data_IF_391791465678
#
_entry.id   IF_391791465678
#
_cell.length_a   1.000
_cell.length_b   1.000
_cell.length_c   1.000
_cell.angle_alpha   90.00
_cell.angle_beta   90.00
_cell.angle_gamma   90.00
#
_symmetry.space_group_name_H-M   'P 1'
#
loop_
_entity.id
_entity.type
_entity.pdbx_description
1 polymer ?
#
# COMPACT_ATOMS: atom_id res chain seq x y z
N UNK A 1 -38.89 3.16 -22.74
CA UNK A 1 -37.07 3.41 -23.23
C UNK A 1 -36.89 3.34 -21.42
N UNK A 2 -36.15 2.19 -21.16
CA UNK A 2 -35.91 1.73 -19.93
C UNK A 2 -34.42 2.38 -19.34
N UNK A 3 -34.43 3.17 -18.87
CA UNK A 3 -32.76 3.97 -18.17
C UNK A 3 -32.54 2.81 -17.33
N UNK A 4 -31.65 1.85 -17.57
CA UNK A 4 -30.72 0.78 -17.17
C UNK A 4 -29.72 1.88 -16.58
N UNK A 5 -30.84 2.01 -15.02
CA UNK A 5 -29.73 3.02 -13.96
C UNK A 5 -28.60 1.68 -13.27
N UNK A 6 -27.61 1.97 -14.01
CA UNK A 6 -26.54 1.57 -13.80
C UNK A 6 -26.01 2.35 -11.94
N UNK A 7 -25.76 1.58 -10.75
CA UNK A 7 -26.64 2.13 -9.55
C UNK A 7 -24.71 2.68 -9.55
N UNK A 8 -24.33 3.97 -9.92
CA UNK A 8 -23.30 4.72 -9.30
C UNK A 8 -22.36 4.69 -8.02
N UNK A 9 -21.73 3.64 -7.81
CA UNK A 9 -21.24 3.36 -6.75
C UNK A 9 -20.47 4.88 -6.11
N UNK A 10 -20.39 5.07 -4.86
CA UNK A 10 -20.25 6.13 -3.84
C UNK A 10 -18.69 6.22 -4.36
N UNK A 11 -18.11 7.70 -4.45
CA UNK A 11 -16.47 7.69 -4.73
C UNK A 11 -16.34 8.64 -3.90
N UNK A 12 -14.67 7.98 -3.68
CA UNK A 12 -14.03 9.12 -2.82
C UNK A 12 -14.15 10.40 -3.46
N UNK A 13 -13.99 10.89 -4.52
CA UNK A 13 -14.08 12.32 -5.01
C UNK A 13 -15.47 12.70 -4.23
N UNK A 14 -16.66 11.86 -3.99
CA UNK A 14 -17.68 12.84 -3.46
C UNK A 14 -17.67 12.53 -2.32
N UNK A 15 -16.81 12.19 -1.23
CA UNK A 15 -16.55 12.60 -0.36
C UNK A 15 -15.58 13.90 0.16
N UNK A 16 -14.66 14.08 -1.06
CA UNK A 16 -13.78 14.99 -0.93
C UNK A 16 -13.83 16.24 -1.73
N UNK A 17 -15.48 16.35 -2.47
CA UNK A 17 -16.49 17.43 -3.02
C UNK A 17 -16.86 18.48 -1.86
N UNK A 18 -16.34 18.49 -0.50
CA UNK A 18 -16.76 19.93 0.23
C UNK A 18 -15.77 20.25 -0.36
N UNK A 19 -16.02 22.24 -0.10
CA UNK A 19 -15.15 23.50 -0.03
C UNK A 19 -13.66 22.61 0.30
N UNK A 20 -13.03 22.46 -0.17
CA UNK A 20 -11.30 22.61 -0.38
C UNK A 20 -10.89 23.34 0.42
N UNK A 21 -11.82 24.63 0.42
CA UNK A 21 -11.43 25.86 1.76
C UNK A 21 -11.55 25.50 2.64
N UNK A 22 -12.49 24.33 3.39
CA UNK A 22 -13.15 24.14 4.88
C UNK A 22 -12.02 23.14 5.31
N UNK A 23 -11.14 22.33 4.54
CA UNK A 23 -10.56 21.00 5.01
C UNK A 23 -9.15 21.91 5.19
N UNK A 24 -9.13 22.79 3.83
CA UNK A 24 -7.65 23.13 4.00
C UNK A 24 -7.39 24.37 4.89
N UNK A 25 -8.38 25.00 5.55
CA UNK A 25 -8.93 26.40 6.62
C UNK A 25 -8.00 25.86 7.59
N UNK A 26 -7.07 26.75 8.33
CA UNK A 26 -7.24 26.58 10.04
C UNK A 26 -5.96 25.57 10.17
N UNK A 27 -5.23 24.46 9.00
CA UNK A 27 -4.69 23.27 9.44
C UNK A 27 -3.60 23.21 8.54
N UNK A 28 -2.38 22.76 9.19
CA UNK A 28 -1.25 22.81 8.31
C UNK A 28 -1.12 21.31 8.02
N UNK A 29 -1.82 21.13 6.61
CA UNK A 29 -1.69 19.94 5.76
C UNK A 29 -0.15 19.99 5.23
N UNK A 30 0.26 18.66 5.17
CA UNK A 30 1.63 18.94 4.24
C UNK A 30 1.13 18.30 2.60
N UNK A 31 1.95 19.29 1.69
CA UNK A 31 1.89 19.93 0.36
C UNK A 31 1.62 18.38 -0.55
N UNK A 32 2.15 17.31 0.07
CA UNK A 32 1.66 16.07 -0.56
C UNK A 32 0.26 15.28 -0.23
N UNK A 33 -0.48 15.78 0.77
CA UNK A 33 -1.37 15.66 1.28
C UNK A 33 -2.82 16.41 0.18
N UNK A 34 -2.30 17.83 0.46
CA UNK A 34 -3.28 18.72 -0.96
C UNK A 34 -3.01 17.95 -2.44
N UNK A 35 -2.05 17.70 -3.00
CA UNK A 35 -1.83 17.12 -4.03
C UNK A 35 -2.68 15.99 -4.32
N UNK A 36 -2.77 14.91 -3.10
CA UNK A 36 -3.43 13.77 -3.05
C UNK A 36 -4.90 13.77 -3.01
N UNK A 37 -5.05 14.87 -2.27
CA UNK A 37 -6.78 14.89 -2.24
C UNK A 37 -7.07 16.22 -3.49
N UNK A 38 -5.85 16.72 -3.90
CA UNK A 38 -6.49 17.40 -5.32
C UNK A 38 -6.96 16.69 -6.43
N UNK A 39 -5.56 15.35 -6.65
CA UNK A 39 -5.25 14.82 -7.69
C UNK A 39 -6.73 13.64 -7.63
N UNK A 40 -7.40 13.15 -6.89
CA UNK A 40 -8.13 12.40 -6.39
C UNK A 40 -9.90 12.70 -6.48
N UNK A 41 -9.81 14.18 -6.14
CA UNK A 41 -10.80 14.93 -6.48
C UNK A 41 -11.56 15.20 -7.85
N UNK A 42 -10.44 15.29 -8.54
CA UNK A 42 -10.51 15.20 -10.30
C UNK A 42 -10.18 14.29 -11.05
N UNK A 43 -10.08 13.57 -10.61
CA UNK A 43 -9.77 12.07 -11.22
C UNK A 43 -11.27 11.33 -11.97
N UNK A 44 -11.29 11.18 -13.24
CA UNK A 44 -12.37 10.63 -14.07
C UNK A 44 -13.21 12.07 -14.39
N UNK A 45 -12.55 13.12 -14.35
CA UNK A 45 -13.29 14.53 -14.68
C UNK A 45 -13.18 15.29 -15.56
N UNK A 46 -13.95 15.74 -16.63
CA UNK A 46 -13.34 16.84 -17.46
C UNK A 46 -12.06 17.68 -17.40
N UNK A 47 -11.79 17.75 -16.08
CA UNK A 47 -10.74 18.85 -15.95
C UNK A 47 -9.61 17.86 -16.15
N UNK A 48 -9.09 16.65 -16.26
CA UNK A 48 -8.26 15.62 -17.04
C UNK A 48 -8.43 15.37 -18.41
N UNK A 49 -9.20 16.18 -19.04
CA UNK A 49 -9.71 16.00 -20.12
C UNK A 49 -9.92 14.43 -20.39
N UNK A 50 -10.32 13.70 -21.53
CA UNK A 50 -10.88 12.46 -22.08
C UNK A 50 -11.23 12.31 -23.10
N UNK A 51 -11.85 11.06 -23.63
CA UNK A 51 -12.38 10.69 -24.92
C UNK A 51 -13.84 10.42 -25.35
N UNK A 52 -13.84 10.44 -26.53
CA UNK A 52 -15.29 9.78 -27.23
C UNK A 52 -15.13 8.94 -27.82
N UNK A 53 -15.92 7.70 -27.29
CA UNK A 53 -16.70 6.79 -28.18
C UNK A 53 -17.53 6.70 -29.60
N UNK A 54 -17.69 6.74 -30.36
CA UNK A 54 -18.74 6.59 -31.40
C UNK A 54 -18.51 5.47 -32.25
N UNK A 55 -19.39 5.14 -32.90
CA UNK A 55 -19.36 3.69 -33.89
C UNK A 55 -19.35 4.77 -35.24
N UNK A 56 -19.42 3.57 -36.05
CA UNK A 56 -18.79 4.29 -37.45
C UNK A 56 -20.77 4.94 -38.36
N UNK A 57 -21.56 4.30 -37.41
CA UNK A 57 -22.81 5.53 -37.60
C UNK A 57 -23.02 6.59 -36.85
N UNK A 58 -21.75 7.20 -35.90
CA UNK A 58 -21.99 8.31 -35.68
C UNK A 58 -22.60 8.03 -34.50
N UNK A 59 -23.44 7.27 -33.54
CA UNK A 59 -23.99 6.88 -32.22
C UNK A 59 -22.42 7.46 -31.33
N UNK A 60 -22.95 8.19 -30.47
CA UNK A 60 -21.95 8.65 -28.98
C UNK A 60 -22.22 7.19 -28.26
N UNK A 61 -21.39 6.49 -27.88
CA UNK A 61 -21.29 5.47 -27.01
C UNK A 61 -20.81 5.63 -25.64
N UNK A 62 -20.07 6.79 -25.52
CA UNK A 62 -19.66 7.41 -23.65
C UNK A 62 -18.75 8.50 -23.80
N UNK A 63 -18.33 8.99 -22.72
CA UNK A 63 -17.54 10.14 -22.80
C UNK A 63 -16.68 9.34 -21.65
N UNK A 64 -15.32 9.38 -21.83
CA UNK A 64 -14.31 8.96 -20.85
C UNK A 64 -13.51 9.92 -20.59
N UNK A 65 -13.79 9.85 -18.99
CA UNK A 65 -12.16 11.21 -18.56
C UNK A 65 -11.13 10.45 -17.85
N UNK A 66 -10.13 10.91 -18.08
CA UNK A 66 -8.56 10.41 -17.54
C UNK A 66 -9.01 10.73 -16.55
N UNK A 67 -8.12 9.33 -15.81
CA UNK A 67 -7.28 9.35 -14.51
C UNK A 67 -6.48 9.80 -14.14
N UNK A 68 -6.17 10.37 -12.44
CA UNK A 68 -5.15 11.44 -11.82
C UNK A 68 -3.59 10.93 -11.77
N UNK A 69 -4.10 9.58 -12.18
CA UNK A 69 -2.61 8.73 -11.79
C UNK A 69 -1.85 8.83 -10.72
N UNK A 70 -2.60 9.31 -9.70
CA UNK A 70 -2.22 9.33 -8.03
C UNK A 70 -1.98 7.94 -7.47
N UNK A 71 -1.05 7.66 -6.79
CA UNK A 71 -1.13 6.58 -5.80
C UNK A 71 -1.94 6.31 -4.91
N UNK A 72 -2.98 7.21 -4.33
CA UNK A 72 -3.59 7.38 -3.04
C UNK A 72 -4.88 7.26 -4.27
N UNK A 73 -5.25 7.22 -5.39
CA UNK A 73 -6.53 7.26 -5.68
C UNK A 73 -6.73 5.79 -5.93
N UNK A 74 -7.93 5.40 -5.50
CA UNK A 74 -8.15 4.39 -5.26
C UNK A 74 -8.38 3.89 -6.77
N UNK A 75 -9.11 4.25 -7.54
CA UNK A 75 -9.43 4.26 -9.06
C UNK A 75 -8.22 4.16 -10.14
N UNK A 76 -7.24 4.95 -9.93
CA UNK A 76 -5.43 4.60 -10.50
C UNK A 76 -5.44 3.87 -9.76
N UNK A 77 -4.64 3.44 -8.40
CA UNK A 77 -4.52 2.49 -8.02
C UNK A 77 -3.54 1.12 -8.27
N UNK A 78 -4.58 0.66 -9.23
CA UNK A 78 -4.68 -0.63 -9.74
C UNK A 78 -4.16 -1.11 -10.84
N UNK A 79 -4.08 0.14 -11.99
CA UNK A 79 -2.99 -0.22 -12.97
C UNK A 79 -1.42 -0.08 -12.51
N UNK A 80 -1.19 1.05 -10.90
CA UNK A 80 -0.11 0.80 -10.43
C UNK A 80 0.40 -0.21 -9.99
N UNK A 81 -0.45 -0.51 -9.09
CA UNK A 81 -0.12 -2.17 -8.69
C UNK A 81 -0.05 -3.33 -9.29
N UNK A 82 -0.47 -3.33 -10.24
CA UNK A 82 -0.49 -4.21 -11.44
C UNK A 82 1.03 -4.39 -11.91
N UNK A 83 1.43 -2.82 -12.94
CA UNK A 83 2.72 -2.68 -13.04
C UNK A 83 3.51 -3.30 -12.13
N UNK A 84 3.43 -2.66 -11.01
CA UNK A 84 4.52 -3.49 -9.70
C UNK A 84 4.59 -4.57 -9.51
N UNK A 85 3.66 -5.58 -9.69
CA UNK A 85 3.47 -6.85 -9.62
C UNK A 85 3.89 -7.45 -10.65
N UNK A 86 3.85 -6.64 -12.12
CA UNK A 86 4.29 -7.51 -13.15
C UNK A 86 5.65 -7.49 -13.08
N UNK A 87 6.21 -5.95 -12.46
CA UNK A 87 7.64 -5.98 -12.62
C UNK A 87 8.69 -6.92 -11.39
N UNK A 88 7.51 -7.36 -10.21
CA UNK A 88 8.25 -7.99 -9.11
C UNK A 88 8.44 -9.25 -9.62
N UNK A 89 7.50 -9.95 -10.69
CA UNK A 89 7.54 -11.48 -11.34
C UNK A 89 9.06 -11.47 -11.93
N UNK A 90 9.68 -10.64 -12.69
CA UNK A 90 11.02 -10.49 -13.29
C UNK A 90 12.03 -11.00 -12.03
N UNK A 91 12.01 -10.40 -10.54
CA UNK A 91 12.80 -10.30 -10.09
C UNK A 91 12.86 -11.76 -8.76
N UNK A 92 11.67 -11.95 -8.42
CA UNK A 92 11.03 -13.23 -7.17
C UNK A 92 12.08 -14.29 -7.66
N UNK A 93 12.80 -15.21 -6.69
CA UNK A 93 12.77 -16.43 -7.01
C UNK A 93 11.86 -17.51 -6.35
N UNK A 94 11.98 -18.60 -7.23
CA UNK A 94 11.30 -19.87 -7.10
C UNK A 94 11.04 -20.93 -5.53
N UNK A 95 11.24 -19.75 -4.93
CA UNK A 95 11.39 -20.42 -3.29
C UNK A 95 10.58 -20.13 -2.50
N UNK A 96 10.23 -20.84 -1.24
CA UNK A 96 9.43 -20.27 -0.28
C UNK A 96 9.33 -19.03 0.45
N UNK A 97 8.69 -18.59 1.00
CA UNK A 97 8.52 -17.27 1.52
C UNK A 97 8.23 -17.05 2.88
N UNK A 98 8.44 -16.27 3.63
CA UNK A 98 7.53 -15.91 4.68
C UNK A 98 7.26 -14.48 5.11
N UNK A 99 5.92 -14.01 5.71
CA UNK A 99 5.30 -13.03 5.52
C UNK A 99 5.68 -12.66 7.32
N UNK A 100 6.29 -11.69 7.27
CA UNK A 100 6.64 -11.02 8.66
C UNK A 100 6.40 -9.73 8.86
N UNK A 101 5.54 -9.59 9.94
CA UNK A 101 4.70 -8.13 9.91
C UNK A 101 5.44 -7.54 11.20
N UNK A 102 5.73 -6.13 10.99
CA UNK A 102 6.60 -5.33 12.08
C UNK A 102 5.35 -4.93 12.20
N UNK A 103 5.36 -4.12 14.11
CA UNK A 103 4.16 -3.30 14.01
C UNK A 103 4.70 -2.15 14.83
N UNK A 104 4.62 -0.86 14.54
CA UNK A 104 5.06 -0.07 15.67
C UNK A 104 3.63 0.42 16.43
N UNK A 105 4.47 0.63 17.88
CA UNK A 105 3.35 0.56 19.10
C UNK A 105 2.74 2.04 19.37
N UNK A 106 1.09 1.98 18.95
CA UNK A 106 0.49 3.22 18.76
C UNK A 106 1.34 4.63 19.74
N UNK A 107 2.04 4.53 21.09
CA UNK A 107 2.53 5.01 21.34
C UNK A 107 3.65 6.23 20.82
N UNK A 108 3.87 5.51 19.81
CA UNK A 108 5.12 6.66 18.78
C UNK A 108 4.36 6.95 17.23
N UNK A 109 2.76 7.34 17.79
CA UNK A 109 1.78 7.78 16.70
C UNK A 109 2.13 9.34 16.44
N UNK A 110 2.45 9.81 17.53
CA UNK A 110 2.59 11.39 17.85
C UNK A 110 3.86 11.60 16.82
N UNK A 111 4.68 11.19 17.50
CA UNK A 111 6.22 10.78 16.81
C UNK A 111 6.46 11.01 15.40
N UNK A 112 5.38 9.78 15.01
CA UNK A 112 5.37 9.71 14.09
C UNK A 112 4.90 10.85 12.83
N UNK A 113 3.60 11.19 13.20
CA UNK A 113 2.87 12.24 12.73
C UNK A 113 4.17 13.40 12.40
N UNK A 114 4.86 13.86 13.43
CA UNK A 114 5.88 14.83 13.34
C UNK A 114 7.35 14.26 12.48
N UNK A 115 7.66 13.18 12.44
CA UNK A 115 8.77 12.89 11.62
C UNK A 115 8.36 11.30 10.49
N UNK A 116 7.61 11.37 9.83
CA UNK A 116 7.06 10.66 8.41
C UNK A 116 8.63 9.88 8.14
N UNK A 117 9.23 10.82 7.08
CA UNK A 117 10.32 10.16 5.91
C UNK A 117 11.11 9.75 7.08
N UNK A 118 11.67 10.63 8.33
CA UNK A 118 13.16 9.90 9.23
C UNK A 118 12.62 8.74 9.94
N UNK A 119 11.29 8.75 10.47
CA UNK A 119 10.75 7.66 11.79
C UNK A 119 10.85 6.27 10.62
N UNK A 120 10.04 6.31 9.40
CA UNK A 120 10.04 5.03 8.25
C UNK A 120 11.30 5.36 7.98
N UNK A 121 12.33 5.66 7.25
CA UNK A 121 14.03 5.07 7.52
C UNK A 121 14.24 4.44 8.28
N UNK A 122 14.37 4.86 9.99
CA UNK A 122 14.41 3.99 10.91
C UNK A 122 13.98 2.38 11.03
N UNK A 123 12.34 2.52 10.68
CA UNK A 123 11.78 1.62 10.79
C UNK A 123 11.99 0.16 9.93
N UNK A 124 12.22 0.99 8.63
CA UNK A 124 12.89 0.06 7.57
C UNK A 124 14.15 -0.28 8.01
N UNK A 125 14.97 0.60 8.42
CA UNK A 125 16.35 -0.14 8.49
C UNK A 125 16.37 -1.19 9.64
N UNK A 126 15.95 -0.89 10.77
CA UNK A 126 16.10 -2.19 11.97
C UNK A 126 15.07 -2.94 11.47
N UNK A 127 14.30 -3.04 10.84
CA UNK A 127 13.45 -4.30 10.14
C UNK A 127 14.57 -5.35 9.61
N UNK A 128 15.19 -4.28 8.37
CA UNK A 128 16.23 -5.28 7.54
C UNK A 128 17.43 -6.03 8.50
N UNK A 129 17.84 -4.67 9.31
CA UNK A 129 18.96 -5.20 10.27
C UNK A 129 18.67 -6.55 11.26
N UNK A 130 17.46 -6.43 11.64
CA UNK A 130 16.60 -6.97 12.76
C UNK A 130 16.78 -8.60 12.04
N UNK A 131 16.64 -8.67 11.14
CA UNK A 131 16.03 -9.96 10.05
C UNK A 131 16.89 -10.34 9.35
N UNK A 132 18.00 -10.07 9.03
CA UNK A 132 19.61 -10.09 8.28
C UNK A 132 20.85 -10.62 9.37
N UNK A 133 20.34 -10.00 10.65
CA UNK A 133 21.43 -10.01 11.53
C UNK A 133 20.86 -11.64 12.22
N UNK A 134 19.84 -12.01 12.46
CA UNK A 134 19.25 -12.98 12.93
C UNK A 134 18.99 -14.40 11.82
N UNK A 135 19.34 -13.96 10.76
CA UNK A 135 19.38 -15.10 9.72
C UNK A 135 20.90 -15.27 9.69
N UNK A 136 21.69 -14.29 9.54
CA UNK A 136 22.91 -14.59 9.37
C UNK A 136 23.75 -15.78 10.48
N UNK A 137 22.74 -15.85 11.87
CA UNK A 137 23.25 -16.81 12.62
C UNK A 137 23.15 -18.27 11.78
N UNK A 138 23.99 -19.05 11.95
CA UNK A 138 24.20 -20.59 11.36
C UNK A 138 22.82 -21.37 12.61
N UNK A 139 22.51 -21.11 13.73
CA UNK A 139 21.58 -21.87 14.20
C UNK A 139 20.31 -21.53 13.86
N UNK A 140 19.77 -20.23 12.75
CA UNK A 140 18.69 -20.29 12.37
C UNK A 140 18.99 -20.56 10.66
N UNK A 141 19.83 -19.70 10.44
CA UNK A 141 20.43 -19.65 8.34
C UNK A 141 21.10 -20.12 8.19
N UNK A 142 22.13 -19.20 8.85
CA UNK A 142 23.54 -19.02 8.67
C UNK A 142 23.80 -18.38 6.81
N UNK A 143 22.49 -17.37 6.31
CA UNK A 143 23.12 -16.51 5.00
C UNK A 143 21.95 -15.23 4.62
N UNK A 144 22.27 -14.49 3.76
CA UNK A 144 21.81 -13.33 3.69
C UNK A 144 20.14 -13.72 3.19
N UNK A 145 19.24 -13.42 4.00
CA UNK A 145 17.94 -13.93 2.98
C UNK A 145 17.26 -12.45 1.97
N UNK A 146 16.87 -12.53 0.89
CA UNK A 146 16.13 -11.64 0.27
C UNK A 146 14.95 -11.12 0.90
N UNK A 147 14.54 -10.43 1.07
CA UNK A 147 13.71 -9.13 1.78
C UNK A 147 12.75 -8.16 0.77
N UNK A 148 11.56 -8.34 0.65
CA UNK A 148 10.57 -7.04 0.19
C UNK A 148 9.80 -6.75 1.36
N UNK A 149 10.41 -5.43 1.94
CA UNK A 149 9.58 -4.73 2.80
C UNK A 149 8.29 -3.55 2.33
N UNK A 150 7.13 -3.51 2.94
CA UNK A 150 6.23 -2.38 2.30
C UNK A 150 5.89 -1.74 3.52
N UNK A 151 6.12 -0.47 3.40
CA UNK A 151 5.24 0.31 4.82
C UNK A 151 3.93 0.18 4.49
N UNK A 152 3.52 0.18 5.46
CA UNK A 152 1.48 0.85 5.67
C UNK A 152 1.64 1.26 7.48
N UNK A 153 0.55 2.44 7.23
CA UNK A 153 0.35 3.20 8.46
C UNK A 153 -1.55 3.11 8.71
N UNK A 154 -1.97 2.01 8.30
CA UNK A 154 -3.63 2.66 8.08
C UNK A 154 -4.17 1.26 8.62
N UNK A 155 -5.01 1.26 9.74
CA UNK A 155 -6.21 -0.03 10.08
C UNK A 155 -7.09 0.38 8.95
N UNK A 156 -8.52 -0.42 9.06
CA UNK A 156 -9.53 -0.61 8.47
C UNK A 156 -10.47 0.40 8.55
N UNK A 157 -10.46 1.54 10.11
CA UNK A 157 -11.15 2.29 9.79
C UNK A 157 -10.26 3.75 10.17
N UNK A 158 -9.29 3.78 9.70
CA UNK A 158 -8.47 4.72 8.86
C UNK A 158 -7.70 5.49 10.07
N UNK A 159 -7.69 4.80 11.45
CA UNK A 159 -6.76 5.06 12.44
C UNK A 159 -5.14 5.12 11.71
N UNK A 160 -4.12 5.67 12.19
CA UNK A 160 -2.50 5.41 12.15
C UNK A 160 -2.63 4.19 12.97
N UNK A 161 -1.72 3.20 12.22
CA UNK A 161 -1.28 2.29 12.56
C UNK A 161 -0.35 1.40 11.34
N UNK A 162 1.01 1.85 12.12
CA UNK A 162 2.37 2.23 11.35
C UNK A 162 2.80 0.53 11.67
N UNK A 163 3.14 -0.26 10.65
CA UNK A 163 3.73 -1.45 10.24
C UNK A 163 4.66 -2.09 9.05
N UNK A 164 5.09 -2.64 8.71
CA UNK A 164 5.73 -3.02 8.08
C UNK A 164 5.73 -4.39 7.68
N UNK A 165 4.77 -4.53 6.14
CA UNK A 165 5.18 -5.93 5.75
C UNK A 165 6.16 -6.69 5.10
N UNK A 166 6.93 -7.41 5.49
CA UNK A 166 7.91 -8.26 4.43
C UNK A 166 8.09 -9.63 4.17
N UNK A 167 8.06 -9.78 2.86
CA UNK A 167 8.20 -10.86 2.48
C UNK A 167 9.76 -11.88 1.96
N UNK A 168 10.00 -12.16 2.69
CA UNK A 168 11.11 -12.93 2.99
C UNK A 168 11.52 -14.12 2.50
N UNK A 169 12.66 -14.50 1.88
CA UNK A 169 12.64 -15.76 1.06
C UNK A 169 13.17 -16.80 2.43
N UNK A 170 12.46 -18.06 2.31
CA UNK A 170 12.74 -18.94 2.80
C UNK A 170 13.70 -19.86 2.58
N UNK A 171 15.21 -18.85 2.61
CA UNK A 171 16.73 -19.44 2.04
C UNK A 171 16.95 -17.91 1.99
N UNK A 172 18.33 -18.09 1.83
CA UNK A 172 19.07 -16.70 1.87
C UNK A 172 20.97 -17.43 0.68
N UNK A 173 21.64 -16.10 0.68
CA UNK A 173 22.71 -16.47 0.40
C UNK A 173 23.77 -16.54 1.34
N UNK A 174 24.87 -17.62 0.85
CA UNK A 174 26.13 -17.42 2.03
C UNK A 174 26.93 -16.73 1.25
N UNK A 175 27.90 -16.12 2.53
CA UNK A 175 29.18 -15.50 2.29
C UNK A 175 29.34 -16.00 0.96
N UNK A 176 29.52 -17.59 0.82
CA UNK A 176 30.51 -17.47 -1.02
C UNK A 176 29.63 -17.68 -2.42
N UNK A 177 28.36 -16.97 -1.88
CA UNK A 177 27.38 -16.41 -2.92
C UNK A 177 26.07 -18.04 -3.73
N UNK A 178 26.43 -19.07 -2.85
CA UNK A 178 25.41 -19.89 -2.74
C UNK A 178 23.97 -19.88 -2.01
N UNK A 179 23.19 -20.70 -2.97
CA UNK A 179 21.69 -20.66 -1.78
C UNK A 179 21.63 -21.63 -0.81
N UNK A 180 21.30 -21.09 0.24
CA UNK A 180 21.09 -21.44 1.52
C UNK A 180 19.89 -21.67 1.64
N UNK A 181 19.26 -22.98 1.13
CA UNK A 181 17.93 -23.07 1.28
C UNK A 181 17.10 -23.42 3.25
N UNK A 182 16.51 -22.71 3.59
CA UNK A 182 15.13 -23.17 4.65
C UNK A 182 14.00 -23.81 4.69
N UNK A 183 14.38 -25.12 4.75
CA UNK A 183 12.79 -26.19 4.86
C UNK A 183 11.89 -26.10 6.50
N UNK A 184 12.09 -24.46 7.54
CA UNK A 184 11.58 -24.91 8.15
C UNK A 184 10.27 -23.87 7.89
N UNK A 185 9.83 -24.67 8.93
CA UNK A 185 7.83 -24.20 8.84
C UNK A 185 7.59 -22.51 9.45
N UNK A 186 8.76 -22.15 10.11
CA UNK A 186 8.94 -20.92 11.14
C UNK A 186 10.44 -20.48 10.47
N UNK A 187 10.57 -19.59 9.76
CA UNK A 187 11.95 -18.56 9.71
C UNK A 187 12.47 -18.48 11.07
N UNK A 188 11.66 -17.56 11.35
CA UNK A 188 13.13 -16.95 12.48
C UNK A 188 11.75 -16.63 13.90
N UNK A 189 12.54 -17.17 14.98
CA UNK A 189 12.06 -17.27 16.44
C UNK A 189 11.60 -15.82 16.43
N UNK A 190 9.76 -15.35 16.96
CA UNK A 190 9.63 -14.39 17.28
C UNK A 190 10.22 -13.21 18.14
N UNK A 191 10.61 -13.94 19.31
CA UNK A 191 11.04 -13.49 20.35
C UNK A 191 12.23 -12.74 20.11
N UNK A 192 12.92 -13.52 19.42
CA UNK A 192 14.70 -12.41 19.51
C UNK A 192 14.78 -11.49 18.33
N UNK A 193 13.40 -11.80 17.62
CA UNK A 193 13.41 -11.22 16.26
C UNK A 193 12.60 -9.72 16.46
N UNK A 194 11.59 -9.69 17.92
CA UNK A 194 11.03 -8.58 17.94
C UNK A 194 11.82 -8.05 18.85
N UNK A 195 12.57 -8.49 20.12
CA UNK A 195 13.48 -8.10 20.75
C UNK A 195 14.88 -6.96 19.85
N UNK A 196 15.33 -8.10 18.90
CA UNK A 196 16.11 -7.35 17.91
C UNK A 196 15.81 -5.76 17.38
N UNK A 197 14.31 -6.15 16.65
CA UNK A 197 13.55 -5.02 15.79
C UNK A 197 13.75 -3.90 16.71
N UNK A 198 12.89 -3.80 18.63
CA UNK A 198 12.53 -3.10 18.84
C UNK A 198 13.93 -2.11 19.48
N UNK A 199 14.76 -3.42 20.34
CA UNK A 199 15.95 -2.36 20.12
C UNK A 199 16.15 -1.45 19.36
N UNK A 200 16.63 -1.82 18.35
CA UNK A 200 17.13 -0.93 17.36
C UNK A 200 16.28 0.07 16.94
N UNK A 201 14.49 0.04 16.57
CA UNK A 201 14.07 1.12 16.38
C UNK A 201 14.37 2.16 18.04
N UNK A 202 14.83 1.43 18.83
CA UNK A 202 14.18 2.53 20.20
C UNK A 202 15.82 3.00 20.47
N UNK A 203 17.22 2.46 19.87
CA UNK A 203 18.23 2.99 19.88
C UNK A 203 18.63 4.36 18.64
N UNK A 204 18.00 3.95 17.76
CA UNK A 204 18.15 4.86 16.49
C UNK A 204 17.50 6.14 16.76
N UNK A 205 16.01 5.72 17.54
CA UNK A 205 15.12 6.77 17.97
C UNK A 205 15.88 8.33 18.89
N UNK A 206 16.70 7.28 19.83
CA UNK A 206 17.77 7.93 20.66
C UNK A 206 18.70 9.13 20.16
N UNK A 207 19.27 8.19 19.25
CA UNK A 207 20.18 8.79 18.53
C UNK A 207 19.86 9.79 17.79
N UNK A 208 18.77 10.08 17.25
CA UNK A 208 18.59 11.00 16.37
C UNK A 208 17.68 11.75 17.21
N UNK A 209 16.64 11.66 18.40
CA UNK A 209 16.87 13.06 19.27
C UNK A 209 17.86 13.40 20.04
N UNK A 210 18.90 13.34 20.60
CA UNK A 210 20.29 13.77 20.74
C UNK A 210 20.95 14.30 19.79
N UNK A 211 20.91 14.29 18.71
CA UNK A 211 21.37 14.97 17.39
C UNK A 211 20.50 16.29 17.05
N UNK A 212 19.12 16.29 17.32
CA UNK A 212 18.50 17.68 17.15
C UNK A 212 17.76 17.13 15.67
N UNK A 213 18.02 16.10 14.97
CA UNK A 213 17.35 15.78 14.02
C UNK A 213 16.08 15.45 14.07
N UNK A 214 15.50 14.55 14.94
CA UNK A 214 13.80 14.55 15.03
C UNK A 214 13.42 15.95 15.30
N UNK A 215 11.88 16.27 14.82
CA UNK A 215 11.14 17.06 14.89
C UNK A 215 9.87 16.39 16.25
N UNK A 216 10.20 17.51 17.47
CA UNK A 216 9.16 16.89 18.56
C UNK A 216 8.19 17.40 18.55
N UNK A 217 7.29 16.47 18.80
CA UNK A 217 5.90 17.59 19.08
C UNK A 217 5.74 18.37 20.05
N UNK A 218 4.86 19.28 19.58
CA UNK A 218 4.67 20.68 20.51
C UNK A 218 4.63 20.63 22.18
N UNK A 219 5.49 21.06 22.80
CA UNK A 219 5.89 20.79 24.19
C UNK A 219 6.77 19.71 24.55
N UNK A 220 7.25 19.06 23.98
CA UNK A 220 8.08 17.86 24.27
C UNK A 220 9.76 18.52 23.79
N UNK A 221 10.10 17.86 25.04
CA UNK A 221 11.88 17.62 24.89
C UNK A 221 12.53 16.60 24.36
N UNK A 222 13.69 16.48 24.75
CA UNK A 222 14.60 14.93 23.76
C UNK A 222 14.54 13.76 25.01
N UNK A 223 13.55 14.49 26.36
CA UNK A 223 13.70 13.78 27.67
C UNK A 223 12.53 12.82 27.66
N UNK A 224 10.93 13.51 26.85
CA UNK A 224 9.90 12.96 26.51
C UNK A 224 10.42 11.84 25.77
N UNK A 225 11.51 12.25 24.76
CA UNK A 225 11.26 10.77 24.26
C UNK A 225 12.34 10.11 24.54
N UNK A 226 13.38 10.01 25.58
CA UNK A 226 13.90 9.34 26.18
C UNK A 226 12.82 8.13 26.86
N UNK A 227 12.14 8.76 28.08
CA UNK A 227 11.16 8.31 28.63
C UNK A 227 10.05 7.54 28.08
N UNK A 228 9.25 7.65 26.69
CA UNK A 228 8.23 7.11 25.72
C UNK A 228 9.52 6.01 25.73
N UNK A 229 11.04 6.25 24.71
CA UNK A 229 11.94 5.09 24.65
C UNK A 229 12.04 4.10 25.83
N UNK A 230 11.87 4.69 27.19
CA UNK A 230 11.84 3.62 27.96
C UNK A 230 10.65 2.81 28.73
N UNK A 231 9.61 3.29 27.98
CA UNK A 231 8.44 2.71 28.42
C UNK A 231 8.04 1.69 26.93
N UNK A 232 8.72 1.95 26.37
CA UNK A 232 8.61 1.55 24.80
C UNK A 232 9.31 0.07 24.94
N UNK A 233 10.33 0.18 25.74
CA UNK A 233 10.90 -1.51 26.52
C UNK A 233 10.16 -2.34 27.16
N UNK A 234 9.41 -1.81 27.79
CA UNK A 234 8.74 -2.89 28.39
C UNK A 234 7.45 -2.91 27.96
N UNK A 235 7.24 -2.28 26.92
CA UNK A 235 5.47 -2.52 25.79
C UNK A 235 5.54 -3.58 25.21
N UNK A 236 4.78 -4.76 24.96
CA UNK A 236 5.08 -5.95 24.07
C UNK A 236 4.39 -5.20 22.74
N UNK A 237 5.53 -5.41 21.87
CA UNK A 237 5.93 -5.02 20.42
C UNK A 237 4.71 -6.14 19.64
N UNK A 238 4.11 -5.98 18.87
CA UNK A 238 3.45 -6.91 17.78
C UNK A 238 4.47 -7.13 16.78
N UNK A 239 4.75 -8.05 16.80
CA UNK A 239 5.20 -8.94 15.47
C UNK A 239 4.60 -10.73 15.00
N UNK A 240 4.30 -10.67 14.17
CA UNK A 240 3.61 -11.75 13.28
C UNK A 240 4.87 -12.44 12.31
N UNK A 241 5.23 -13.52 12.26
CA UNK A 241 5.64 -14.58 11.25
C UNK A 241 4.75 -15.08 10.66
N UNK A 242 4.18 -15.60 9.70
CA UNK A 242 3.36 -16.57 9.16
C UNK A 242 4.28 -17.72 8.73
N UNK A 243 3.59 -18.96 8.67
CA UNK A 243 4.28 -19.87 8.34
C UNK A 243 5.13 -19.56 6.76
N UNK A 244 5.75 -20.55 6.23
CA UNK A 244 6.33 -20.29 4.90
C UNK A 244 5.28 -21.30 4.40
N UNK A 245 4.76 -20.35 2.59
CA UNK A 245 4.28 -20.29 1.58
C UNK A 245 4.90 -20.91 0.17
N UNK A 246 4.93 -21.65 -0.70
CA UNK A 246 5.30 -21.58 -1.83
C UNK A 246 4.90 -20.63 -2.72
N UNK A 247 3.66 -20.14 -2.70
CA UNK A 247 3.06 -19.18 -3.35
C UNK A 247 3.31 -17.77 -2.67
N UNK A 248 3.59 -17.03 -3.22
CA UNK A 248 3.77 -15.63 -2.48
C UNK A 248 3.03 -14.74 -3.09
N UNK A 249 1.81 -15.38 -4.16
CA UNK A 249 1.03 -14.45 -4.65
C UNK A 249 -0.26 -13.83 -4.17
N UNK A 250 -0.68 -14.22 -2.87
CA UNK A 250 -1.75 -13.45 -1.66
C UNK A 250 -0.66 -12.63 -1.45
N UNK A 251 0.41 -12.59 -0.67
CA UNK A 251 1.54 -11.40 -0.34
C UNK A 251 1.60 -10.39 -1.31
N UNK A 252 2.27 -10.70 -2.00
CA UNK A 252 2.27 -9.86 -3.33
C UNK A 252 1.26 -8.97 -3.97
N UNK A 253 0.02 -10.12 -4.08
CA UNK A 253 -1.32 -8.93 -4.57
C UNK A 253 -1.74 -8.30 -3.64
N UNK A 254 -2.01 -8.38 -1.77
CA UNK A 254 -1.90 -8.13 -0.85
C UNK A 254 -1.19 -6.68 -1.29
N UNK A 255 0.48 -6.50 -1.20
CA UNK A 255 1.34 -5.54 -1.50
C UNK A 255 0.98 -4.66 -2.29
N UNK A 256 0.52 -5.15 -3.72
CA UNK A 256 0.66 -4.74 -4.91
C UNK A 256 -0.77 -3.59 -4.30
N UNK A 257 -1.87 -4.15 -3.84
CA UNK A 257 -2.79 -3.12 -3.40
C UNK A 257 -2.31 -2.36 -2.25
N UNK A 258 -1.56 -2.55 -1.25
CA UNK A 258 -1.52 -1.60 -0.24
C UNK A 258 -0.32 -0.42 -0.95
N UNK A 259 0.77 -0.97 -2.25
CA UNK A 259 0.96 0.28 -2.60
C UNK A 259 0.55 1.28 -3.31
N UNK A 260 -0.58 0.88 -3.93
CA UNK A 260 -1.60 1.93 -5.01
C UNK A 260 -2.71 2.09 -4.61
N UNK A 261 -3.44 2.91 -4.37
CA UNK A 261 -5.12 2.84 -4.32
C UNK A 261 -5.16 3.69 -3.14
N UNK A 262 -4.10 3.72 -1.63
CA UNK A 262 -4.65 4.47 -0.82
C UNK A 262 -5.41 4.02 0.18
N UNK A 263 -5.70 4.40 1.34
CA UNK A 263 -6.37 3.59 2.38
C UNK A 263 -7.33 3.21 2.28
N UNK A 264 -8.62 3.66 1.37
CA UNK A 264 -9.74 3.10 1.20
C UNK A 264 -9.99 3.01 0.33
N UNK A 265 -11.18 1.46 -0.23
CA UNK A 265 -11.61 1.23 -1.46
C UNK A 265 -13.23 1.84 -1.17
N UNK A 266 -13.33 2.33 -2.72
CA UNK A 266 -14.90 2.78 -2.83
C UNK A 266 -15.78 2.01 -2.36
N UNK A 267 -15.90 0.50 -2.47
CA UNK A 267 -16.55 -0.41 -2.30
C UNK A 267 -17.13 -0.77 -0.94
N UNK A 268 -16.03 0.32 -0.39
CA UNK A 268 -16.36 0.35 1.72
C UNK A 268 -17.33 1.70 1.86
N UNK A 269 -17.23 2.32 1.15
CA UNK A 269 -18.56 3.41 1.53
C UNK A 269 -20.21 3.16 0.94
N UNK A 270 -20.53 3.49 1.98
CA UNK A 270 -22.21 3.27 2.29
C UNK A 270 -22.88 4.35 1.79
N UNK A 271 -22.84 5.42 2.75
CA UNK A 271 -23.08 6.48 2.16
C UNK A 271 -22.30 8.03 2.89
N UNK A 272 -22.80 9.07 2.03
CA UNK A 272 -21.94 10.69 2.14
C UNK A 272 -23.04 11.28 2.31
N UNK A 273 -22.74 12.08 3.44
CA UNK A 273 -23.64 13.23 3.64
C UNK A 273 -22.68 14.86 3.53
N UNK A 274 -23.46 15.65 4.12
CA UNK A 274 -22.50 16.85 3.94
C UNK A 274 -21.45 17.22 4.78
N UNK A 275 -22.68 16.39 6.40
CA UNK A 275 -22.05 16.26 7.55
C UNK A 275 -20.62 14.87 8.03
N UNK A 276 -21.13 13.69 7.53
CA UNK A 276 -20.76 12.62 7.77
C UNK A 276 -20.69 11.94 6.62
N UNK A 277 -19.89 10.69 6.93
CA UNK A 277 -19.24 9.22 5.91
C UNK A 277 -19.72 8.41 6.63
N UNK A 278 -20.60 7.25 6.28
CA UNK A 278 -20.22 5.73 6.41
C UNK A 278 -19.92 5.27 6.00
N UNK A 279 -19.09 4.54 6.31
CA UNK A 279 -18.19 3.25 5.79
C UNK A 279 -18.45 1.78 6.48
N UNK A 280 -18.08 0.77 5.77
CA UNK A 280 -18.02 -0.89 6.61
C UNK A 280 -16.57 -0.89 6.53
N UNK A 281 -16.12 -2.07 7.75
CA UNK A 281 -15.41 -2.51 8.04
C UNK A 281 -15.26 -4.07 8.73
N UNK A 282 -13.97 -4.58 8.31
CA UNK A 282 -13.54 -5.92 9.01
C UNK A 282 -13.66 -5.78 10.34
N UNK A 283 -13.87 -6.09 11.58
CA UNK A 283 -13.80 -6.12 13.08
C UNK A 283 -12.95 -7.42 13.21
N UNK A 284 -11.64 -7.61 13.28
CA UNK A 284 -10.88 -8.57 13.53
C UNK A 284 -10.82 -9.23 14.96
N UNK A 285 -11.60 -8.33 15.61
CA UNK A 285 -11.73 -8.64 17.30
C UNK A 285 -13.82 -9.70 17.30
N UNK A 286 -14.11 -9.45 16.33
CA UNK A 286 -15.07 -10.21 16.08
C UNK A 286 -15.70 -11.22 14.81
N UNK A 287 -14.82 -12.56 15.39
CA UNK A 287 -15.16 -13.32 13.92
C UNK A 287 -16.39 -14.20 14.74
N UNK A 288 -16.42 -14.90 13.31
CA UNK A 288 -17.52 -15.72 13.62
C UNK A 288 -16.84 -16.92 13.88
N UNK A 289 -17.64 -18.33 14.02
CA UNK A 289 -16.71 -19.87 14.28
C UNK A 289 -15.94 -20.31 13.41
N UNK A 290 -15.89 -19.80 12.39
CA UNK A 290 -14.80 -20.13 11.22
C UNK A 290 -13.45 -19.17 11.35
N UNK A 291 -13.83 -18.67 12.29
CA UNK A 291 -12.77 -17.12 12.92
C UNK A 291 -12.79 -16.21 11.63
N UNK A 292 -13.83 -15.90 10.87
CA UNK A 292 -13.74 -15.11 9.33
C UNK A 292 -14.52 -13.77 10.44
N UNK A 293 -13.39 -12.63 10.13
CA UNK A 293 -13.99 -11.36 10.70
C UNK A 293 -15.05 -11.06 10.43
N UNK A 294 -15.98 -10.58 11.04
CA UNK A 294 -17.28 -9.70 10.66
C UNK A 294 -17.17 -8.46 10.25
N UNK A 295 -18.13 -8.31 9.26
CA UNK A 295 -18.22 -6.17 8.60
C UNK A 295 -19.28 -5.86 9.34
N UNK A 296 -18.92 -4.51 9.69
CA UNK A 296 -19.31 -3.65 10.42
C UNK A 296 -19.56 -2.75 9.98
N UNK A 297 -20.66 -1.54 10.60
CA UNK A 297 -20.21 -0.09 9.68
C UNK A 297 -20.09 1.01 11.13
N UNK A 298 -19.43 2.06 10.21
CA UNK A 298 -18.83 3.24 11.12
C UNK A 298 -19.14 4.09 10.35
N UNK A 299 -19.78 4.93 11.48
CA UNK A 299 -20.08 6.30 10.62
C UNK A 299 -18.84 7.29 11.58
N UNK A 300 -18.44 8.48 10.84
CA UNK A 300 -17.44 9.73 11.29
C UNK A 300 -17.84 10.97 10.42
N UNK A 301 -17.82 12.12 10.96
CA UNK A 301 -17.94 13.44 10.65
C UNK A 301 -16.33 13.40 9.52
N UNK A 302 -16.87 13.89 8.32
CA UNK A 302 -16.86 14.20 6.91
C UNK A 302 -15.44 14.44 7.11
N UNK A 303 -15.17 16.03 8.02
CA UNK A 303 -14.10 16.29 8.00
C UNK A 303 -13.06 15.55 9.02
N UNK A 304 -13.25 14.23 9.94
CA UNK A 304 -12.33 13.48 10.60
C UNK A 304 -11.85 12.44 9.35
N UNK A 305 -12.72 12.35 8.93
CA UNK A 305 -12.71 11.01 7.67
C UNK A 305 -11.56 11.60 6.95
N UNK A 306 -12.04 12.90 6.18
CA UNK A 306 -10.74 13.63 4.87
C UNK A 306 -9.10 13.51 6.05
N UNK A 307 -9.55 14.12 7.26
CA UNK A 307 -8.28 14.61 8.49
C UNK A 307 -7.69 13.16 8.18
N UNK A 308 -8.05 11.61 8.60
CA UNK A 308 -7.63 10.68 8.70
C UNK A 308 -6.82 9.92 7.62
N UNK A 309 -8.05 10.16 6.17
CA UNK A 309 -7.65 9.56 4.88
C UNK A 309 -6.06 10.31 4.37
N UNK A 310 -6.51 11.79 4.32
CA UNK A 310 -4.47 12.42 4.17
C UNK A 310 -3.96 12.27 4.69
N UNK A 311 -3.92 11.65 5.90
CA UNK A 311 -2.85 11.43 7.26
C UNK A 311 -1.59 10.29 6.47
N UNK A 312 -2.21 9.49 5.77
CA UNK A 312 -1.82 8.20 5.14
C UNK A 312 -1.02 8.68 3.39
N UNK A 313 -0.90 9.64 3.52
CA UNK A 313 -0.40 10.19 1.70
C UNK A 313 1.19 10.23 2.39
N UNK A 314 1.76 9.15 1.86
CA UNK A 314 3.31 9.41 2.09
C UNK A 314 3.59 10.96 1.52
N UNK A 315 4.76 11.76 1.62
CA UNK A 315 5.57 13.14 1.24
C UNK A 315 6.46 12.32 -0.34
N UNK A 316 6.40 13.31 -0.76
CA UNK A 316 6.68 13.34 -1.90
C UNK A 316 7.72 12.95 -1.96
N UNK A 317 8.00 11.59 -3.04
CA UNK A 317 9.85 10.90 -3.72
C UNK A 317 10.06 9.51 -2.16
N UNK A 318 9.21 9.39 -1.30
CA UNK A 318 9.26 8.22 -0.37
C UNK A 318 9.16 7.25 -1.10
N UNK A 319 9.96 5.92 -0.96
CA UNK A 319 9.63 4.88 -1.41
C UNK A 319 8.92 4.04 -0.19
N UNK A 320 7.59 3.77 -1.00
CA UNK A 320 6.83 2.70 0.42
C UNK A 320 7.65 1.51 0.26
N UNK A 321 8.06 0.47 -1.11
CA UNK A 321 8.83 -0.64 -0.91
C UNK A 321 10.42 -0.89 -0.87
N UNK A 322 10.78 -1.33 -0.25
CA UNK A 322 12.37 -1.18 -0.32
C UNK A 322 12.61 -3.18 -0.36
N UNK A 323 13.80 -3.29 -1.64
CA UNK A 323 14.20 -4.67 -1.89
C UNK A 323 15.66 -4.70 -1.19
N UNK A 324 15.90 -5.72 -0.37
CA UNK A 324 16.89 -6.18 0.35
C UNK A 324 17.74 -7.75 0.19
N UNK A 325 18.86 -7.71 0.17
CA UNK A 325 18.92 -9.34 -0.38
C UNK A 325 19.22 -8.94 -2.03
N UNK A 326 18.78 -10.13 -2.38
CA UNK A 326 19.08 -10.63 -3.59
C UNK A 326 17.51 -10.10 -4.35
N UNK A 327 16.87 -9.26 -3.13
CA UNK A 327 16.02 -8.43 -4.18
C UNK A 327 16.36 -7.02 -3.95
N UNK A 328 17.22 -6.53 -3.56
CA UNK A 328 17.72 -4.76 -3.56
C UNK A 328 18.07 -4.78 -5.42
N UNK A 329 18.18 -3.52 -5.39
CA UNK A 329 18.13 -2.71 -7.00
C UNK A 329 19.68 -3.74 -7.54
N UNK A 330 20.22 -2.89 -6.31
CA UNK A 330 21.95 -3.25 -6.95
C UNK A 330 22.57 -4.56 -6.70
N UNK A 331 21.90 -5.69 -6.74
CA UNK A 331 22.29 -6.72 -6.39
C UNK A 331 23.11 -7.13 -8.21
N UNK A 332 23.92 -8.06 -7.83
CA UNK A 332 25.09 -8.46 -9.10
C UNK A 332 23.83 -9.26 -10.14
N UNK A 333 23.99 -8.64 -12.06
CA UNK A 333 23.28 -9.45 -12.48
C UNK A 333 23.67 -10.88 -12.79
N UNK A 334 24.70 -11.04 -12.57
CA UNK A 334 25.25 -12.29 -12.67
C UNK A 334 25.20 -13.59 -11.58
N UNK A 335 24.95 -12.55 -10.10
CA UNK A 335 23.77 -13.47 -9.03
C UNK A 335 22.35 -14.25 -9.24
N UNK A 336 22.27 -12.97 -9.50
CA UNK A 336 20.73 -12.51 -10.16
C UNK A 336 20.31 -13.74 -11.09
N UNK A 337 20.71 -14.01 -12.01
CA UNK A 337 20.60 -15.16 -13.03
C UNK A 337 21.10 -16.60 -12.93
N UNK A 338 21.95 -16.49 -11.87
CA UNK A 338 22.36 -17.91 -10.97
C UNK A 338 20.87 -18.59 -10.20
N UNK A 339 20.59 -17.66 -9.55
CA UNK A 339 19.93 -18.11 -8.39
C UNK A 339 18.72 -18.32 -9.46
N UNK A 340 18.07 -17.43 -10.09
CA UNK A 340 16.96 -17.87 -10.80
C UNK A 340 16.79 -18.92 -12.03
N UNK A 341 18.10 -19.25 -12.46
CA UNK A 341 18.06 -20.39 -13.16
C UNK A 341 18.02 -21.55 -11.88
N UNK A 342 18.98 -21.28 -10.86
CA UNK A 342 18.30 -22.56 -9.60
C UNK A 342 17.25 -22.33 -8.88
N UNK A 343 16.42 -21.32 -9.01
CA UNK A 343 15.30 -21.15 -8.01
C UNK A 343 13.95 -20.96 -9.59
N UNK A 344 13.98 -21.20 -10.87
CA UNK A 344 12.93 -20.81 -11.57
C UNK A 344 11.78 -20.25 -11.04
N UNK A 345 10.92 -19.46 -10.78
CA UNK A 345 9.67 -19.01 -10.72
C UNK A 345 8.78 -19.94 -11.40
N UNK A 346 7.82 -20.70 -10.50
CA UNK A 346 6.72 -21.51 -11.70
C UNK A 346 5.83 -20.48 -12.13
N UNK A 347 5.47 -21.11 -13.70
CA UNK A 347 4.64 -20.58 -14.75
C UNK A 347 3.28 -20.24 -13.53
N UNK A 348 2.60 -21.21 -13.41
CA UNK A 348 1.15 -20.68 -12.45
C UNK A 348 1.70 -19.70 -12.02
N UNK A 349 2.48 -19.16 -10.78
CA UNK A 349 3.00 -18.43 -10.36
C UNK A 349 2.77 -16.98 -11.15
N UNK A 350 3.48 -17.39 -12.26
CA UNK A 350 3.87 -15.98 -13.00
C UNK A 350 2.57 -15.64 -14.19
N UNK A 351 1.52 -16.97 -14.16
CA UNK A 351 -0.06 -16.65 -14.60
C UNK A 351 -0.73 -16.18 -13.50
N UNK A 352 -0.43 -16.31 -12.23
CA UNK A 352 -1.79 -15.98 -11.29
C UNK A 352 -0.78 -14.11 -10.79
N UNK A 353 0.44 -13.76 -11.20
CA UNK A 353 0.75 -12.43 -10.83
C UNK A 353 1.03 -11.47 -12.00
N UNK A 354 0.47 -11.84 -13.06
CA UNK A 354 -0.22 -11.61 -13.81
C UNK A 354 -1.71 -11.29 -14.21
N UNK A 355 -2.30 -10.06 -13.48
CA UNK A 355 -3.15 -9.99 -12.89
C UNK A 355 -4.46 -10.32 -14.08
N UNK A 356 -5.21 -11.21 -14.06
CA UNK A 356 -6.91 -11.62 -14.49
C UNK A 356 -7.74 -10.62 -13.20
N UNK A 357 -7.95 -10.01 -13.30
CA UNK A 357 -8.89 -9.24 -11.90
C UNK A 357 -9.38 -7.78 -12.23
N UNK A 358 -10.80 -7.89 -12.77
CA UNK A 358 -11.33 -6.93 -13.74
C UNK A 358 -10.58 -5.14 -13.67
N UNK A 359 -10.59 -5.10 -14.62
CA UNK A 359 -10.30 -3.44 -14.85
C UNK A 359 -10.86 -2.57 -14.25
N UNK A 360 -11.06 -1.59 -13.30
CA UNK A 360 -11.88 -0.51 -12.85
C UNK A 360 -13.03 0.19 -13.75
N UNK A 361 -12.24 -0.18 -15.42
CA UNK A 361 -13.48 -0.42 -16.03
C UNK A 361 -14.68 -1.03 -15.71
N UNK A 362 -14.50 -1.64 -14.80
CA UNK A 362 -16.11 -2.00 -14.27
C UNK A 362 -16.93 -1.56 -13.64
N UNK A 363 -16.49 -0.61 -12.84
CA UNK A 363 -17.54 0.57 -12.54
C UNK A 363 -17.97 1.40 -13.68
N UNK A 364 -17.15 1.54 -14.79
CA UNK A 364 -18.25 1.87 -15.96
C UNK A 364 -18.10 0.72 -16.98
N UNK A 365 -18.82 -0.48 -17.00
CA UNK A 365 -18.56 -0.93 -18.54
C UNK A 365 -18.37 -0.49 -19.81
N UNK A 366 -17.51 -0.56 -20.25
CA UNK A 366 -17.34 0.03 -21.59
C UNK A 366 -17.70 -0.79 -22.76
N UNK A 367 -18.60 -0.31 -23.24
CA UNK A 367 -19.38 -1.33 -24.29
C UNK A 367 -17.93 -1.79 -25.83
N UNK A 368 -17.94 -3.10 -25.90
CA UNK A 368 -17.01 -3.20 -26.81
C UNK A 368 -17.73 -2.56 -28.31
N UNK A 369 -18.99 -2.67 -27.97
CA UNK A 369 -19.79 -2.04 -29.44
C UNK A 369 -20.06 -1.39 -29.12
N UNK A 370 -21.18 -0.78 -30.52
CA UNK A 370 -22.07 0.00 -30.09
C UNK A 370 -23.43 -0.66 -29.38
N UNK A 371 -23.80 -0.21 -28.53
CA UNK A 371 -25.26 -0.98 -27.69
C UNK A 371 -26.70 -0.64 -28.94
N UNK A 372 -26.33 0.32 -29.84
CA UNK A 372 -27.10 0.40 -30.78
C UNK A 372 -27.34 -0.16 -32.21
N UNK A 373 -26.30 -0.20 -32.71
CA UNK A 373 -26.10 -0.84 -33.85
C UNK A 373 -25.03 -2.13 -33.81
N UNK A 374 -24.48 -2.45 -32.62
CA UNK A 374 -23.47 -3.43 -33.00
C UNK A 374 -22.44 -3.13 -33.54
N UNK A 375 -22.14 -2.31 -34.17
CA UNK A 375 -20.33 -1.86 -34.87
C UNK A 375 -19.69 -1.78 -33.96
N UNK A 376 -18.29 -1.54 -34.69
CA UNK A 376 -17.06 -1.46 -34.16
C UNK A 376 -17.13 0.29 -33.51
N UNK A 377 -16.46 0.42 -32.27
CA UNK A 377 -16.09 1.72 -31.78
C UNK A 377 -14.69 2.17 -32.03
N UNK A 378 -15.13 3.64 -32.30
CA UNK A 378 -13.38 4.51 -32.44
C UNK A 378 -12.98 5.43 -31.86
N UNK A 379 -12.74 5.87 -31.76
CA UNK A 379 -12.01 7.17 -30.98
C UNK A 379 -12.01 8.27 -31.71
N UNK A 380 -12.82 9.45 -31.27
CA UNK A 380 -13.25 10.45 -31.67
C UNK A 380 -12.67 12.04 -31.61
N UNK A 381 -12.08 11.75 -30.16
CA UNK A 381 -11.64 13.00 -29.71
C UNK A 381 -10.37 12.68 -28.97
N UNK A 382 -9.16 13.47 -28.32
CA UNK A 382 -8.28 13.87 -27.42
C UNK A 382 -7.74 15.36 -27.52
N UNK A 383 -8.47 15.91 -26.27
CA UNK A 383 -7.91 17.13 -25.75
C UNK A 383 -8.14 17.07 -24.18
N UNK A 384 -7.48 18.40 -23.86
CA UNK A 384 -7.82 18.69 -22.66
C UNK A 384 -9.54 19.03 -22.37
N UNK A 385 -10.27 20.02 -21.25
CA UNK A 385 -11.39 19.52 -21.23
C UNK A 385 -12.59 18.68 -21.37
N UNK A 386 -13.63 19.28 -21.47
CA UNK A 386 -14.77 18.28 -22.34
C UNK A 386 -14.72 18.15 -23.16
N UNK A 387 -14.86 16.76 -23.74
CA UNK A 387 -14.98 17.12 -25.49
C UNK A 387 -16.36 17.44 -25.72
N UNK A 388 -16.07 18.56 -27.51
CA UNK A 388 -17.36 18.73 -27.97
C UNK A 388 -18.01 18.16 -28.26
N UNK A 389 -19.06 17.88 -27.43
CA UNK A 389 -19.90 17.00 -28.50
C UNK A 389 -20.67 17.67 -29.78
N UNK A 390 -19.83 18.26 -31.04
CA UNK A 390 -20.83 18.41 -31.91
C UNK A 390 -22.09 17.85 -31.88
N UNK A 391 -22.71 18.51 -32.24
CA UNK A 391 -24.28 17.99 -31.89
C UNK A 391 -24.86 17.08 -32.77
#
# INVERSE_FOLDING_TARGET
MGVVSVAVGLRLADVLAVDAGRYLAGRRVCSAAVRAYEAILQCRTAVLGGHVERCEQGHLVGVFYNGCRHRCCPRCGWGLGRRWLERRTLTLLGCGHHHVILTLPHMFNELWSCNYKLFARILFRSAREAITQLAADARYLGAEPGMIAALHTWGQQLGLHVHLHCLVTAGGVSAGGEWVASRRKWFLPATPLVQLFSGKVIYALRGVARSGELRLPDGWTVKDVERLCDRAKAERWNLDVRERYEDPTHVLNYLGRYLNGGPMNESRLLSVSEEEVEFSYKDYRDTNAAGVARRKTRTMPRGEFVRRLMQHVPPKGFHMVRGYGVYAGQVSDELRRKLREALPLSTEIRIVLRPRWPQPDAIDPKPQVCPTCGSELHFVYYGRGAPELAA
#
